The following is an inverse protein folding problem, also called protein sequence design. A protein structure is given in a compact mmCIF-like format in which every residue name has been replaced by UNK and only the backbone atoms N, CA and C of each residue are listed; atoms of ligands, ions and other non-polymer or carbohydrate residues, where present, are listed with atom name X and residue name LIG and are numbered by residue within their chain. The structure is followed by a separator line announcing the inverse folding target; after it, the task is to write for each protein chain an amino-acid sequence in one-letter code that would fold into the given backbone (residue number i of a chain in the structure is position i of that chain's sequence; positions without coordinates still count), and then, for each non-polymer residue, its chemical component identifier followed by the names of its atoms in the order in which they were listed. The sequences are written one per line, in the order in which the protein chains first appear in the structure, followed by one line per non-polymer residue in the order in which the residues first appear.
data_IF_384100746130
#
_entry.id   IF_384100746130
#
_cell.length_a   1.000
_cell.length_b   1.000
_cell.length_c   1.000
_cell.angle_alpha   90.00
_cell.angle_beta   90.00
_cell.angle_gamma   90.00
#
_symmetry.space_group_name_H-M   'P 1'
#
loop_
_entity.id
_entity.type
_entity.pdbx_description
1 polymer ?
#
# COMPACT_ATOMS: atom_id res chain seq x y z
N UNK A 1 27.33 -10.60 -9.48
CA UNK A 1 26.46 -9.69 -10.00
C UNK A 1 25.26 -10.23 -9.54
N UNK A 2 24.50 -11.28 -9.68
CA UNK A 2 23.30 -11.84 -8.77
C UNK A 2 23.31 -11.38 -7.64
N UNK A 3 25.05 -11.74 -6.50
CA UNK A 3 24.54 -11.86 -4.65
C UNK A 3 24.36 -10.74 -5.05
N UNK A 4 24.96 -9.35 -5.06
CA UNK A 4 25.20 -7.93 -4.78
C UNK A 4 24.28 -7.01 -4.92
N UNK A 5 23.33 -7.67 -6.22
CA UNK A 5 21.74 -7.28 -6.38
C UNK A 5 21.23 -7.93 -5.01
N UNK A 6 21.26 -9.20 -4.87
CA UNK A 6 20.04 -9.69 -4.06
C UNK A 6 20.17 -9.20 -2.60
N UNK A 7 21.16 -8.59 -2.33
CA UNK A 7 21.22 -7.87 -0.69
C UNK A 7 20.57 -6.73 -1.02
N UNK A 8 21.05 -5.62 -1.80
CA UNK A 8 19.86 -4.37 -2.33
C UNK A 8 18.50 -4.83 -2.44
N UNK A 9 18.31 -5.37 -2.99
CA UNK A 9 16.23 -6.15 -3.39
C UNK A 9 15.29 -5.66 -2.59
N UNK A 10 16.03 -5.86 -0.99
CA UNK A 10 14.59 -5.72 0.46
C UNK A 10 14.99 -4.34 0.71
N UNK A 11 16.22 -3.57 0.55
CA UNK A 11 16.37 -1.99 0.56
C UNK A 11 15.66 -1.46 -0.46
N UNK A 12 15.70 -1.58 -1.67
CA UNK A 12 15.13 -1.27 -2.79
C UNK A 12 13.42 -0.92 -2.31
N UNK A 13 13.02 -2.08 -2.38
CA UNK A 13 11.05 -2.11 -2.00
C UNK A 13 11.44 -1.33 -0.60
N UNK A 14 11.47 -1.49 0.62
CA UNK A 14 11.33 -0.48 1.56
C UNK A 14 11.66 1.05 1.19
N UNK A 15 12.94 0.85 0.68
CA UNK A 15 12.99 2.92 0.47
C UNK A 15 11.83 3.08 -0.53
N UNK A 16 11.37 2.51 -1.19
CA UNK A 16 10.32 3.46 -2.44
C UNK A 16 9.30 3.25 -1.36
N UNK A 17 8.70 2.57 -0.19
CA UNK A 17 7.37 2.62 0.12
C UNK A 17 7.79 3.81 1.69
N UNK A 18 9.01 3.97 2.18
CA UNK A 18 9.41 4.85 3.20
C UNK A 18 9.26 6.20 2.44
N UNK A 19 9.72 6.26 0.66
CA UNK A 19 9.86 7.59 0.43
C UNK A 19 8.43 8.14 -0.11
N UNK A 20 7.17 7.26 -0.12
CA UNK A 20 6.52 7.02 -0.64
C UNK A 20 5.64 8.32 0.69
N UNK A 21 5.72 7.45 2.06
CA UNK A 21 4.82 7.76 3.49
C UNK A 21 5.34 8.76 3.91
N UNK A 22 7.09 8.94 3.71
CA UNK A 22 7.58 10.46 4.22
C UNK A 22 7.63 11.80 3.71
N UNK A 23 6.90 11.38 2.63
CA UNK A 23 6.61 12.79 1.44
C UNK A 23 5.34 13.35 2.08
N UNK A 24 4.13 12.88 2.45
CA UNK A 24 3.25 12.80 3.14
C UNK A 24 2.40 13.41 2.34
N UNK A 25 2.50 13.14 0.76
CA UNK A 25 2.00 13.82 0.11
C UNK A 25 2.83 14.90 -1.56
N UNK A 26 3.85 15.34 -0.97
CA UNK A 26 4.64 15.75 -1.72
C UNK A 26 5.27 14.73 -2.68
N UNK A 27 4.95 14.58 -3.89
CA UNK A 27 5.20 13.68 -5.38
C UNK A 27 6.60 14.81 -5.50
N UNK A 28 7.07 15.06 -5.49
CA UNK A 28 8.80 15.80 -5.97
C UNK A 28 9.74 15.18 -4.85
N UNK A 29 9.33 15.12 -3.31
CA UNK A 29 10.08 14.61 -2.74
C UNK A 29 10.14 13.31 -2.80
N UNK A 30 8.62 12.50 -2.74
CA UNK A 30 8.81 10.94 -2.64
C UNK A 30 9.89 10.60 -3.57
N UNK A 31 9.62 11.13 -4.69
CA UNK A 31 10.31 11.20 -6.36
C UNK A 31 12.28 10.72 -5.90
N UNK A 32 12.27 12.55 -5.11
CA UNK A 32 14.15 12.52 -4.80
C UNK A 32 14.37 11.53 -3.98
N UNK A 33 13.60 11.53 -3.02
CA UNK A 33 14.27 9.85 -1.70
C UNK A 33 14.22 8.88 -2.54
N UNK A 34 13.35 8.25 -3.33
CA UNK A 34 13.89 7.11 -4.19
C UNK A 34 14.47 7.45 -4.76
N UNK A 35 14.80 8.29 -5.83
CA UNK A 35 16.04 8.44 -6.67
C UNK A 35 17.46 8.50 -6.04
N UNK A 36 17.34 9.02 -4.61
CA UNK A 36 18.80 8.83 -3.41
C UNK A 36 19.35 7.53 -3.77
N UNK A 37 18.07 6.37 -3.45
CA UNK A 37 18.45 5.16 -3.05
C UNK A 37 19.33 4.41 -4.13
N UNK A 38 19.18 4.79 -5.59
CA UNK A 38 20.42 4.50 -6.61
C UNK A 38 21.63 5.26 -6.06
N UNK A 39 21.76 6.36 -5.48
CA UNK A 39 22.95 7.31 -5.16
C UNK A 39 24.00 6.51 -3.65
N UNK A 40 22.49 5.96 -2.42
CA UNK A 40 23.19 5.83 -1.16
C UNK A 40 23.49 4.05 -1.71
N UNK A 41 23.18 3.55 -2.87
CA UNK A 41 23.46 1.68 -3.40
C UNK A 41 25.35 2.38 -3.67
N UNK A 42 25.46 2.93 -4.30
CA UNK A 42 27.54 3.44 -4.34
C UNK A 42 28.19 4.14 -3.10
N UNK A 43 27.39 4.47 -2.18
CA UNK A 43 28.16 4.88 -0.90
C UNK A 43 28.04 6.40 -0.96
N UNK A 44 27.01 7.08 -1.94
CA UNK A 44 27.02 8.23 -2.30
C UNK A 44 25.95 8.70 -1.07
N UNK A 45 26.27 9.67 0.06
CA UNK A 45 24.79 9.92 0.84
C UNK A 45 24.40 11.33 1.10
N UNK A 46 25.12 12.47 0.09
CA UNK A 46 25.09 13.55 0.32
C UNK A 46 24.84 13.84 -1.14
N UNK A 47 23.87 14.91 -1.53
CA UNK A 47 23.26 14.79 -2.69
C UNK A 47 23.20 16.73 -2.95
N UNK A 48 23.67 17.06 -2.32
CA UNK A 48 23.70 18.46 -2.17
C UNK A 48 24.35 19.35 -3.28
N UNK A 49 25.36 18.65 -3.96
CA UNK A 49 25.72 19.09 -5.33
C UNK A 49 25.09 18.51 -6.62
N UNK A 50 23.85 18.01 -6.26
CA UNK A 50 23.37 17.30 -7.77
C UNK A 50 21.99 17.98 -7.59
N UNK A 51 21.85 18.67 -9.06
CA UNK A 51 20.88 19.58 -9.07
C UNK A 51 19.83 18.74 -9.87
N UNK A 52 19.86 17.53 -9.78
CA UNK A 52 18.29 17.16 -9.74
C UNK A 52 17.55 16.56 -8.38
N UNK A 53 18.37 17.01 -7.12
CA UNK A 53 17.72 16.95 -6.02
C UNK A 53 17.25 18.39 -5.48
N UNK A 54 16.05 18.90 -5.41
CA UNK A 54 15.54 19.88 -4.91
C UNK A 54 15.43 20.55 -2.98
N UNK A 55 14.81 19.31 -2.77
CA UNK A 55 14.25 19.14 -1.90
C UNK A 55 15.21 18.37 -0.91
N UNK A 56 15.50 16.90 -1.56
CA UNK A 56 16.14 15.97 -0.64
C UNK A 56 17.66 15.75 -0.64
N UNK A 57 18.16 16.58 0.56
CA UNK A 57 19.61 16.78 0.53
C UNK A 57 20.61 15.37 0.68
N UNK A 58 20.37 15.00 1.71
CA UNK A 58 21.19 13.84 2.62
C UNK A 58 19.94 12.62 2.65
N UNK A 59 20.75 11.55 2.81
CA UNK A 59 20.07 10.38 3.75
C UNK A 59 19.94 10.61 4.85
N UNK A 60 18.61 9.94 5.00
CA UNK A 60 18.31 10.35 6.82
C UNK A 60 18.67 9.12 7.79
N UNK A 61 19.47 7.87 7.36
CA UNK A 61 20.14 7.25 8.23
C UNK A 61 21.52 7.44 8.57
N UNK A 62 21.76 6.73 9.59
CA UNK A 62 23.35 6.63 9.85
C UNK A 62 23.94 5.63 9.16
N UNK A 63 25.52 5.75 9.16
CA UNK A 63 26.39 5.22 8.21
C UNK A 63 25.88 3.52 8.33
N UNK A 64 26.35 3.07 6.76
CA UNK A 64 26.09 1.56 6.64
C UNK A 64 26.69 0.72 7.72
N UNK A 65 26.96 -0.03 8.21
CA UNK A 65 27.68 -0.86 8.44
C UNK A 65 28.12 -1.58 7.78
N UNK A 66 29.81 -2.35 7.74
CA UNK A 66 31.07 -2.73 6.63
C UNK A 66 30.49 -3.79 6.05
N UNK A 67 29.00 -4.73 6.36
CA UNK A 67 28.98 -5.81 5.90
C UNK A 67 27.79 -5.77 4.83
N UNK A 68 27.50 -4.16 4.32
CA UNK A 68 27.05 -3.18 2.72
C UNK A 68 28.05 -3.52 1.74
N UNK A 69 27.68 -4.93 0.64
CA UNK A 69 28.02 -5.17 -0.65
C UNK A 69 27.59 -3.49 -2.15
N UNK A 70 28.40 -2.38 -1.49
CA UNK A 70 27.91 -1.54 -2.27
C UNK A 70 28.33 -1.56 -3.91
N UNK A 71 27.71 -0.90 -4.69
CA UNK A 71 27.67 -1.25 -6.19
C UNK A 71 28.34 -0.11 -7.10
N UNK A 72 29.67 -0.14 -7.20
CA UNK A 72 30.14 0.86 -8.06
C UNK A 72 29.61 1.83 -8.96
N UNK A 73 29.51 3.07 -8.91
CA UNK A 73 28.74 3.89 -9.73
C UNK A 73 29.20 3.79 -11.35
N UNK A 74 28.17 3.99 -12.09
CA UNK A 74 28.47 3.72 -13.65
C UNK A 74 28.86 2.64 -14.25
N UNK A 75 28.99 1.23 -13.59
CA UNK A 75 29.48 0.19 -13.41
C UNK A 75 27.80 -0.67 -14.37
N UNK A 76 28.43 -1.66 -14.63
CA UNK A 76 27.01 -2.89 -15.50
C UNK A 76 25.64 -2.63 -15.20
N UNK A 77 25.78 -3.11 -13.49
CA UNK A 77 24.98 -3.87 -12.47
C UNK A 77 23.98 -2.08 -12.02
N UNK A 78 25.20 -1.05 -12.24
CA UNK A 78 24.59 0.50 -12.04
C UNK A 78 23.95 0.54 -13.07
N UNK A 79 24.09 0.66 -13.93
CA UNK A 79 23.07 0.83 -15.25
C UNK A 79 21.70 0.63 -15.79
N UNK A 80 22.33 -0.97 -15.03
CA UNK A 80 20.92 -1.80 -15.55
C UNK A 80 19.96 -1.41 -14.53
N UNK A 81 20.37 -1.31 -13.20
CA UNK A 81 19.17 -0.77 -12.24
C UNK A 81 18.62 0.31 -12.25
N UNK A 82 19.71 1.12 -13.21
CA UNK A 82 18.61 2.82 -13.40
C UNK A 82 18.09 2.37 -14.76
N UNK A 83 18.18 1.64 -16.10
CA UNK A 83 17.41 1.31 -16.54
C UNK A 83 16.12 0.98 -16.53
N UNK A 84 16.26 0.09 -15.86
CA UNK A 84 14.61 -1.11 -15.13
C UNK A 84 13.61 -0.40 -14.04
N UNK A 85 14.65 0.37 -13.05
CA UNK A 85 13.32 0.38 -11.81
C UNK A 85 13.84 2.39 -11.78
N UNK A 86 14.73 3.02 -12.32
CA UNK A 86 14.30 4.65 -12.47
C UNK A 86 14.45 4.92 -13.80
N UNK A 87 13.35 4.38 -14.46
CA UNK A 87 12.76 5.03 -15.98
C UNK A 87 12.10 6.36 -15.41
N UNK A 88 11.60 7.45 -16.49
CA UNK A 88 11.02 8.21 -16.13
C UNK A 88 9.73 7.92 -15.83
N UNK A 89 9.04 6.77 -16.04
CA UNK A 89 7.40 6.32 -15.88
C UNK A 89 7.56 5.69 -14.60
N UNK A 90 8.33 5.44 -14.03
CA UNK A 90 8.45 5.13 -12.46
C UNK A 90 8.81 5.73 -11.66
N UNK A 91 9.63 6.84 -11.88
CA UNK A 91 9.29 8.11 -11.27
C UNK A 91 8.48 9.13 -11.32
N UNK A 92 7.55 9.06 -12.72
CA UNK A 92 6.27 9.80 -12.13
C UNK A 92 5.45 9.27 -11.30
N UNK A 93 5.33 8.05 -11.63
CA UNK A 93 4.40 6.99 -10.96
C UNK A 93 4.44 7.17 -9.57
N UNK A 94 5.56 7.06 -8.83
CA UNK A 94 5.88 7.43 -7.58
C UNK A 94 5.56 8.55 -6.82
N UNK A 95 5.88 10.16 -7.88
CA UNK A 95 5.18 11.35 -7.86
C UNK A 95 3.70 11.47 -7.73
N UNK A 96 3.07 10.16 -7.91
CA UNK A 96 1.20 10.51 -8.22
C UNK A 96 1.27 9.13 -6.62
N UNK A 97 2.09 8.45 -6.28
CA UNK A 97 1.26 7.35 -5.31
C UNK A 97 1.27 7.87 -3.88
N UNK A 98 -0.23 7.94 -3.44
CA UNK A 98 -0.83 8.13 -2.49
C UNK A 98 -0.51 7.51 -1.40
N UNK A 99 0.77 8.52 -0.41
CA UNK A 99 1.44 8.21 0.86
C UNK A 99 0.45 7.46 1.79
N UNK A 100 -0.55 7.45 1.53
CA UNK A 100 -1.68 6.99 2.73
C UNK A 100 -1.59 5.43 2.68
N UNK A 101 -1.50 4.58 1.23
CA UNK A 101 -1.21 2.86 1.38
C UNK A 101 -2.08 2.26 1.57
N UNK A 102 -3.59 2.79 1.64
CA UNK A 102 -4.68 2.11 2.12
C UNK A 102 -5.46 1.34 1.29
N UNK A 103 -5.24 0.73 0.29
CA UNK A 103 -5.69 -0.19 -0.58
C UNK A 103 -6.52 -1.44 -0.28
N UNK A 104 -6.09 -1.66 0.96
CA UNK A 104 -6.57 -2.61 2.09
C UNK A 104 -7.98 -2.23 2.26
N UNK A 105 -8.35 -0.94 2.47
CA UNK A 105 -9.49 -0.21 3.13
C UNK A 105 -10.66 -0.30 1.72
N UNK A 106 -10.34 0.06 0.47
CA UNK A 106 -11.09 0.00 -0.45
C UNK A 106 -11.31 -1.79 -1.31
N UNK A 107 -10.04 -2.29 -1.09
CA UNK A 107 -10.55 -3.93 -1.38
C UNK A 107 -11.58 -4.49 -0.17
N UNK A 108 -11.47 -4.31 0.65
CA UNK A 108 -12.55 -4.83 2.21
C UNK A 108 -14.06 -4.25 2.13
N UNK A 109 -13.72 -2.50 1.06
CA UNK A 109 -15.12 -2.42 0.88
C UNK A 109 -15.75 -2.69 -0.37
N UNK A 110 -14.83 -2.94 -1.49
CA UNK A 110 -15.38 -3.77 -2.92
C UNK A 110 -15.35 -5.27 -2.14
N UNK A 111 -14.95 -6.02 -1.57
CA UNK A 111 -15.55 -7.06 -1.00
C UNK A 111 -16.73 -6.97 -0.44
N UNK A 112 -17.13 -6.35 0.46
CA UNK A 112 -18.65 -6.06 1.04
C UNK A 112 -19.55 -5.64 -0.22
N UNK A 113 -19.10 -5.22 -1.26
CA UNK A 113 -20.00 -4.82 -2.49
C UNK A 113 -20.62 -6.22 -2.89
N UNK A 114 -19.63 -6.59 -3.06
CA UNK A 114 -20.10 -7.96 -3.61
C UNK A 114 -21.20 -8.53 -2.60
N UNK A 115 -21.58 -8.92 -1.75
CA UNK A 115 -22.33 -9.25 -0.79
C UNK A 115 -23.40 -9.04 -1.13
N UNK A 116 -23.83 -7.18 -2.04
CA UNK A 116 -25.39 -6.58 -2.43
C UNK A 116 -25.75 -6.81 -3.51
N UNK A 117 -24.58 -6.49 -4.62
CA UNK A 117 -24.27 -6.12 -5.80
C UNK A 117 -23.09 -7.25 -6.46
N UNK A 118 -23.60 -8.79 -5.92
CA UNK A 118 -22.72 -9.48 -7.10
C UNK A 118 -22.74 -9.33 -8.53
N UNK A 119 -21.87 -9.78 -9.45
CA UNK A 119 -21.83 -9.39 -10.61
C UNK A 119 -22.60 -10.48 -11.15
N UNK A 120 -22.74 -11.90 -10.37
CA UNK A 120 -23.71 -12.69 -11.28
C UNK A 120 -25.24 -12.47 -11.42
N UNK A 121 -25.15 -10.78 -11.24
CA UNK A 121 -27.08 -10.74 -11.34
C UNK A 121 -27.34 -9.29 -12.26
N UNK A 122 -27.98 -9.43 -12.95
CA UNK A 122 -28.02 -7.97 -13.30
C UNK A 122 -28.89 -7.28 -12.46
N UNK A 123 -28.51 -5.64 -12.16
CA UNK A 123 -29.47 -5.11 -11.70
C UNK A 123 -30.14 -3.24 -12.25
N UNK A 124 -30.87 -3.24 -12.46
CA UNK A 124 -31.66 -1.77 -13.07
C UNK A 124 -31.17 -0.98 -11.95
N UNK A 125 -31.07 0.39 -12.87
CA UNK A 125 -30.38 1.89 -12.00
C UNK A 125 -30.57 1.84 -10.87
N UNK A 126 -31.80 1.83 -9.90
CA UNK A 126 -32.19 2.26 -8.94
C UNK A 126 -32.03 0.85 -8.17
N UNK A 127 -32.12 -0.49 -8.66
CA UNK A 127 -32.06 -1.70 -7.84
C UNK A 127 -30.15 -1.45 -7.49
N UNK A 128 -29.49 -0.71 -8.62
CA UNK A 128 -28.18 -0.71 -8.14
C UNK A 128 -27.48 0.55 -7.26
N UNK A 129 -28.32 1.40 -7.32
CA UNK A 129 -28.26 2.21 -6.28
C UNK A 129 -28.45 1.88 -5.01
N UNK A 130 -29.35 1.83 -4.81
CA UNK A 130 -29.78 1.10 -3.39
C UNK A 130 -28.81 0.18 -2.80
N UNK A 131 -28.22 -0.78 -3.78
CA UNK A 131 -26.96 -2.04 -3.43
C UNK A 131 -25.66 -1.21 -3.09
N UNK A 132 -25.81 -0.12 -3.65
CA UNK A 132 -24.27 0.32 -3.01
C UNK A 132 -24.40 1.32 -1.19
N UNK A 133 -25.99 1.98 -1.29
CA UNK A 133 -26.23 2.82 -0.37
C UNK A 133 -26.04 1.48 0.80
N UNK A 134 -26.76 0.36 0.51
CA UNK A 134 -26.78 -0.34 1.47
C UNK A 134 -25.54 -1.29 1.82
N UNK A 135 -24.69 -0.93 1.15
CA UNK A 135 -22.57 -1.20 1.22
C UNK A 135 -22.45 -0.34 2.42
N UNK A 136 -22.62 1.00 1.96
CA UNK A 136 -22.17 1.92 2.94
C UNK A 136 -22.37 1.88 4.10
N UNK A 137 -23.61 2.01 4.24
CA UNK A 137 -24.36 1.70 5.42
C UNK A 137 -23.84 0.96 6.06
N UNK A 138 -23.91 -0.42 6.13
CA UNK A 138 -22.68 -1.76 6.55
C UNK A 138 -21.59 -1.48 6.75
N UNK A 139 -20.87 -0.58 5.79
CA UNK A 139 -19.24 0.02 5.89
C UNK A 139 -19.14 0.69 6.77
N UNK A 140 -20.21 1.42 6.85
CA UNK A 140 -20.35 2.98 8.25
C UNK A 140 -20.32 2.40 9.93
N UNK A 141 -21.47 1.40 9.96
CA UNK A 141 -21.63 0.61 10.73
C UNK A 141 -20.45 -0.07 11.66
N UNK A 142 -19.71 -0.91 10.39
CA UNK A 142 -18.48 -1.39 10.92
C UNK A 142 -17.15 -0.58 11.01
N UNK A 143 -17.14 0.38 10.43
CA UNK A 143 -16.09 1.17 11.43
C UNK A 143 -16.66 2.14 12.73
N UNK A 144 -17.43 2.43 12.88
CA UNK A 144 -18.42 2.79 13.84
C UNK A 144 -18.04 1.59 15.26
N UNK A 145 -18.56 0.49 14.81
CA UNK A 145 -18.29 -0.57 15.38
C UNK A 145 -16.48 -1.01 16.29
N UNK A 146 -15.89 -0.57 15.03
CA UNK A 146 -14.46 -0.20 15.10
C UNK A 146 -14.16 0.86 16.02
N UNK A 147 -14.38 1.98 15.67
CA UNK A 147 -14.05 3.29 16.54
C UNK A 147 -14.62 3.21 18.39
N UNK A 148 -15.55 2.34 18.66
CA UNK A 148 -16.40 2.27 19.83
C UNK A 148 -15.76 0.84 20.36
N UNK A 149 -14.98 0.36 19.58
CA UNK A 149 -14.15 -0.64 20.56
C UNK A 149 -14.84 -1.70 20.44
N UNK A 150 -16.30 -2.25 19.87
CA UNK A 150 -16.97 -3.15 19.81
C UNK A 150 -16.17 -4.84 19.45
N UNK A 151 -15.73 -3.77 17.76
CA UNK A 151 -15.13 -4.90 16.93
C UNK A 151 -13.81 -5.00 17.02
N UNK A 152 -13.32 -5.76 18.71
CA UNK A 152 -11.91 -6.23 19.08
C UNK A 152 -11.03 -7.40 18.29
N UNK A 153 -10.05 -7.29 18.28
CA UNK A 153 -9.17 -8.16 17.32
C UNK A 153 -9.33 -9.46 18.41
N UNK A 154 -9.32 -10.63 17.98
CA UNK A 154 -9.84 -11.88 18.68
C UNK A 154 -8.71 -12.68 18.40
N UNK A 155 -8.04 -12.73 17.45
CA UNK A 155 -6.64 -13.51 16.90
C UNK A 155 -6.11 -13.13 15.88
N UNK A 156 -5.31 -13.89 14.79
CA UNK A 156 -4.92 -13.66 14.02
C UNK A 156 -5.24 -15.01 12.82
N UNK A 157 -5.40 -15.06 11.88
CA UNK A 157 -5.28 -16.03 10.74
C UNK A 157 -4.05 -15.58 9.84
N UNK A 158 -3.20 -17.00 9.35
CA UNK A 158 -2.38 -16.60 8.89
C UNK A 158 -2.51 -16.99 7.10
N UNK A 159 -1.98 -16.88 6.27
CA UNK A 159 -2.18 -16.54 4.86
C UNK A 159 -0.70 -16.97 3.64
N UNK A 160 -1.00 -17.65 3.20
CA UNK A 160 0.70 -17.55 2.04
C UNK A 160 0.42 -16.75 1.27
N UNK A 161 1.55 -15.31 1.77
CA UNK A 161 1.45 -14.32 0.43
C UNK A 161 2.34 -14.94 -1.02
N UNK A 162 1.78 -14.92 -1.87
CA UNK A 162 2.62 -15.74 -3.37
C UNK A 162 3.26 -14.32 -3.69
N UNK A 163 3.61 -13.66 -3.34
CA UNK A 163 4.02 -11.82 -4.08
C UNK A 163 5.40 -12.05 -3.16
N UNK A 164 5.50 -11.94 -2.01
CA UNK A 164 6.68 -12.13 -0.56
C UNK A 164 7.03 -13.68 -0.34
N UNK A 165 6.49 -14.56 -1.11
CA UNK A 165 6.49 -15.87 -0.44
C UNK A 165 6.99 -16.22 1.16
N UNK A 166 6.11 -15.92 1.86
CA UNK A 166 6.06 -16.10 3.32
C UNK A 166 4.65 -15.80 3.75
N UNK A 167 4.10 -16.39 4.50
CA UNK A 167 3.43 -16.41 5.46
C UNK A 167 3.19 -14.93 6.03
N UNK A 168 2.01 -14.46 6.08
CA UNK A 168 1.21 -12.93 6.80
C UNK A 168 0.32 -12.79 7.17
N UNK A 169 0.19 -12.18 8.63
CA UNK A 169 -1.23 -12.47 9.22
C UNK A 169 -1.94 -11.14 9.13
N UNK A 170 -3.38 -11.64 9.16
CA UNK A 170 -4.51 -10.63 8.98
C UNK A 170 -5.38 -11.07 10.73
N UNK A 171 -5.02 -9.82 11.08
CA UNK A 171 -5.68 -9.13 12.48
C UNK A 171 -7.19 -10.17 12.10
N UNK A 172 -8.02 -11.52 13.17
CA UNK A 172 -9.37 -11.63 12.67
C UNK A 172 -10.32 -10.88 13.92
N UNK A 173 -11.13 -10.09 13.72
CA UNK A 173 -11.51 -9.37 14.65
C UNK A 173 -13.39 -10.02 15.13
N UNK A 174 -14.19 -9.89 16.32
CA UNK A 174 -15.49 -10.39 16.83
C UNK A 174 -16.21 -10.32 15.55
N UNK A 175 -16.96 -10.94 15.07
CA UNK A 175 -18.49 -10.89 14.55
C UNK A 175 -19.10 -9.63 14.40
N UNK A 176 -19.77 -9.40 13.52
CA UNK A 176 -20.27 -7.56 13.42
C UNK A 176 -21.83 -7.70 13.98
N UNK A 177 -22.27 -7.06 15.07
CA UNK A 177 -24.08 -7.54 15.55
C UNK A 177 -24.75 -7.64 14.44
N UNK A 178 -24.71 -6.46 13.42
CA UNK A 178 -25.47 -6.29 12.27
C UNK A 178 -26.88 -6.39 12.53
N UNK A 179 -27.44 -5.56 13.71
CA UNK A 179 -28.75 -5.46 13.93
C UNK A 179 -29.82 -5.16 13.18
N UNK A 180 -29.69 -3.96 12.61
CA UNK A 180 -30.00 -3.09 11.68
C UNK A 180 -30.14 -4.03 10.22
N UNK A 181 -29.51 -4.83 10.00
CA UNK A 181 -29.47 -6.08 8.75
C UNK A 181 -30.51 -6.86 8.66
N UNK A 182 -30.84 -7.53 9.72
CA UNK A 182 -32.36 -8.29 10.22
C UNK A 182 -33.18 -7.81 10.61
N UNK A 183 -33.12 -6.38 10.42
CA UNK A 183 -34.89 -5.39 10.98
C UNK A 183 -35.24 -5.08 9.81
N UNK A 184 -34.13 -4.65 8.75
CA UNK A 184 -34.52 -4.65 7.82
C UNK A 184 -35.74 -6.15 6.73
N UNK A 185 -34.60 -6.97 6.66
CA UNK A 185 -34.95 -8.38 6.27
C UNK A 185 -36.22 -8.75 6.53
N UNK A 186 -36.58 -8.74 8.08
CA UNK A 186 -37.48 -8.99 8.77
C UNK A 186 -39.07 -8.23 8.33
N UNK A 187 -38.74 -6.80 7.80
CA UNK A 187 -39.55 -5.75 7.05
C UNK A 187 -39.85 -6.31 5.93
N UNK A 188 -39.07 -6.79 5.36
CA UNK A 188 -38.97 -6.68 3.49
C UNK A 188 -39.68 -8.26 3.44
N UNK A 189 -39.73 -9.11 4.50
CA UNK A 189 -40.87 -10.16 4.23
C UNK A 189 -41.98 -9.81 4.85
N UNK A 190 -42.69 -8.81 5.53
CA UNK A 190 -44.03 -8.61 6.38
C UNK A 190 -44.68 -7.66 5.09
N UNK A 191 -43.91 -7.25 4.60
CA UNK A 191 -44.17 -6.52 3.02
C UNK A 191 -44.62 -6.99 2.06
N UNK A 192 -44.43 -8.41 1.86
CA UNK A 192 -44.58 -9.36 0.92
C UNK A 192 -46.05 -10.14 1.04
#
# INVERSE_FOLDING_TARGET
YMVTMKAWHRALINKAYDAVVRAEGNGVLASEMFRSCLLCISGIHDFSNDRSFTVFKKCLHPPASDKILFIAKDSRPYKRLQSVIYTEKNIQDIMNVSWILKTSTVESLNALAWRYAPKNFYFDRKGHELRTMMTMLHWNELKQDEAEGTRNITGQKPYFNNTLKKPVYRNVKTPAKNVWRRLVKSKTYQVR
#
